data_IF_346788406271
#
_entry.id   IF_346788406271
#
_cell.length_a   1.000
_cell.length_b   1.000
_cell.length_c   1.000
_cell.angle_alpha   90.00
_cell.angle_beta   90.00
_cell.angle_gamma   90.00
#
_symmetry.space_group_name_H-M   'P 1'
#
loop_
_entity.id
_entity.type
_entity.pdbx_description
1 polymer ?
#
# COMPACT_ATOMS: atom_id res chain seq x y z
N UNK A 1 37.26 -17.17 22.78
CA UNK A 1 36.60 -16.16 24.37
C UNK A 1 36.78 -14.72 24.20
N UNK A 2 37.38 -14.36 23.20
CA UNK A 2 38.35 -12.86 23.31
C UNK A 2 37.31 -12.34 22.18
N UNK A 3 36.14 -12.62 21.95
CA UNK A 3 35.73 -12.38 20.88
C UNK A 3 34.11 -11.40 21.46
N UNK A 4 33.75 -12.16 22.22
CA UNK A 4 32.25 -11.31 23.30
C UNK A 4 32.75 -10.38 23.97
N UNK A 5 34.12 -10.18 24.41
CA UNK A 5 34.15 -8.61 25.02
C UNK A 5 34.14 -7.75 24.33
N UNK A 6 34.34 -7.63 23.08
CA UNK A 6 34.58 -6.53 22.01
C UNK A 6 33.19 -6.25 21.94
N UNK A 7 32.08 -7.11 21.65
CA UNK A 7 30.67 -6.74 21.42
C UNK A 7 30.01 -6.30 22.44
N UNK A 8 30.21 -6.68 23.68
CA UNK A 8 29.87 -6.28 24.73
C UNK A 8 30.07 -4.42 25.18
N UNK A 9 31.42 -4.00 24.85
CA UNK A 9 31.95 -2.84 24.96
C UNK A 9 30.97 -2.02 23.67
N UNK A 10 30.70 -2.76 22.75
CA UNK A 10 30.47 -1.96 21.66
C UNK A 10 28.98 -1.50 21.86
N UNK A 11 28.30 -2.56 22.38
CA UNK A 11 26.50 -2.58 22.47
C UNK A 11 26.07 -1.14 23.73
N UNK A 12 27.51 -1.39 24.43
CA UNK A 12 27.23 -0.41 25.63
C UNK A 12 27.04 0.69 25.45
N UNK A 13 28.55 1.01 24.47
CA UNK A 13 28.64 2.48 23.86
C UNK A 13 27.09 3.26 22.48
N UNK A 14 26.64 1.95 22.11
CA UNK A 14 25.19 2.36 21.04
C UNK A 14 23.70 2.44 22.00
N UNK A 15 24.03 1.60 22.97
CA UNK A 15 22.66 2.13 24.21
C UNK A 15 22.70 3.74 24.99
N UNK A 16 24.23 3.54 24.97
CA UNK A 16 24.28 4.87 25.47
C UNK A 16 24.03 6.47 24.73
N UNK A 17 24.61 6.20 23.23
CA UNK A 17 23.76 6.57 22.37
C UNK A 17 22.56 6.81 21.98
N UNK A 18 21.67 6.17 22.14
CA UNK A 18 20.57 5.95 21.92
C UNK A 18 19.39 6.61 22.81
N UNK A 19 20.24 6.62 24.31
CA UNK A 19 19.39 7.49 25.31
C UNK A 19 19.43 9.07 25.88
N UNK A 20 20.48 9.43 25.19
CA UNK A 20 21.06 10.77 25.43
C UNK A 20 20.02 11.52 24.04
N UNK A 21 19.64 11.28 22.42
CA UNK A 21 19.34 11.77 21.90
C UNK A 21 17.51 12.44 21.63
N UNK A 22 16.71 11.34 22.99
CA UNK A 22 15.39 11.50 23.39
C UNK A 22 14.81 13.03 24.10
N UNK A 23 15.79 13.51 24.20
CA UNK A 23 15.78 14.74 25.60
C UNK A 23 15.49 16.03 24.57
N UNK A 24 15.66 15.93 23.69
CA UNK A 24 15.40 17.79 22.36
C UNK A 24 14.31 17.81 21.85
N UNK A 25 13.13 16.99 21.86
CA UNK A 25 11.99 17.25 20.74
C UNK A 25 10.40 17.12 21.41
N UNK A 26 10.61 18.06 22.86
CA UNK A 26 9.83 17.65 23.87
C UNK A 26 9.48 19.49 23.91
N UNK A 27 9.68 20.12 22.72
CA UNK A 27 9.58 22.11 23.04
C UNK A 27 8.48 22.40 21.62
N UNK A 28 7.55 22.31 21.46
CA UNK A 28 6.52 22.41 20.26
C UNK A 28 5.29 21.74 20.68
N UNK A 29 4.67 22.32 22.31
CA UNK A 29 3.54 22.52 22.29
C UNK A 29 3.05 23.70 21.80
N UNK A 30 1.59 23.49 21.88
CA UNK A 30 0.16 24.33 22.21
C UNK A 30 0.69 25.74 21.54
N UNK A 31 -0.18 25.68 20.31
CA UNK A 31 -0.55 26.96 19.67
C UNK A 31 -2.09 26.95 19.39
N UNK A 32 -2.93 26.75 20.16
CA UNK A 32 -4.18 27.33 20.68
C UNK A 32 -4.65 28.24 19.70
N UNK A 33 -5.68 28.39 18.72
CA UNK A 33 -6.15 29.49 17.88
C UNK A 33 -7.56 28.89 17.45
N UNK A 34 -8.43 29.03 18.03
CA UNK A 34 -9.89 29.34 17.78
C UNK A 34 -10.02 30.57 16.91
N UNK A 35 -10.62 30.15 15.50
CA UNK A 35 -10.83 31.09 14.84
C UNK A 35 -11.97 31.02 14.73
N UNK A 36 -12.95 32.17 15.29
CA UNK A 36 -14.19 32.87 15.46
C UNK A 36 -14.87 33.00 13.97
N UNK A 37 -16.02 32.51 13.47
CA UNK A 37 -16.37 33.69 12.53
C UNK A 37 -16.74 34.83 12.58
N UNK A 38 -16.03 35.47 12.13
CA UNK A 38 -16.59 37.48 11.69
C UNK A 38 -16.73 37.38 10.00
N UNK A 39 -18.34 38.09 9.72
CA UNK A 39 -18.50 38.40 9.03
C UNK A 39 -18.30 40.27 8.69
N UNK A 40 -17.43 40.33 8.01
CA UNK A 40 -17.66 41.89 7.10
C UNK A 40 -16.22 42.96 7.36
N UNK A 41 -15.91 43.26 6.04
CA UNK A 41 -15.67 45.00 5.97
C UNK A 41 -13.96 44.64 6.10
N UNK A 42 -13.54 45.91 5.23
CA UNK A 42 -12.68 47.08 4.84
C UNK A 42 -11.02 46.54 4.55
N UNK A 43 -10.73 47.18 3.33
CA UNK A 43 -9.51 47.28 3.52
C UNK A 43 -9.13 48.97 4.34
N UNK A 44 -7.63 48.98 4.69
CA UNK A 44 -6.78 49.74 3.70
C UNK A 44 -5.53 49.81 3.31
N UNK A 45 -4.85 50.41 2.68
CA UNK A 45 -3.90 50.50 1.75
C UNK A 45 -2.03 50.26 2.79
N UNK A 46 -1.47 50.34 2.28
CA UNK A 46 0.43 50.21 1.95
C UNK A 46 1.13 50.04 3.60
N UNK A 47 2.13 49.65 3.31
CA UNK A 47 3.91 50.32 3.20
C UNK A 47 4.86 49.04 3.62
N UNK A 48 5.67 48.22 2.40
CA UNK A 48 6.82 48.53 3.03
C UNK A 48 7.52 47.34 3.78
N UNK A 49 9.06 46.68 3.65
CA UNK A 49 10.03 46.44 2.12
C UNK A 49 10.88 45.17 2.24
N UNK A 50 10.94 45.02 1.03
CA UNK A 50 12.61 44.17 1.13
C UNK A 50 12.73 42.81 0.72
N UNK A 51 12.95 42.01 -0.30
CA UNK A 51 13.81 41.47 -0.40
C UNK A 51 13.86 39.81 -0.49
N UNK A 52 13.47 39.31 -1.15
CA UNK A 52 14.65 38.01 -2.19
C UNK A 52 14.20 37.15 -3.24
N UNK A 53 14.54 37.53 -4.36
CA UNK A 53 14.62 36.49 -5.76
C UNK A 53 15.39 34.99 -5.37
N UNK A 54 14.22 34.02 -6.00
CA UNK A 54 14.61 33.63 -6.50
C UNK A 54 13.95 33.29 -7.87
N UNK A 55 14.14 33.14 -9.53
CA UNK A 55 13.40 32.93 -10.74
C UNK A 55 13.17 31.41 -10.87
N UNK A 56 12.31 31.26 -11.12
CA UNK A 56 11.78 30.10 -12.23
C UNK A 56 11.10 30.49 -12.97
N UNK A 57 11.54 30.45 -14.52
CA UNK A 57 11.21 30.49 -15.42
C UNK A 57 9.32 29.78 -15.89
N UNK A 58 8.62 30.48 -16.65
CA UNK A 58 7.50 30.02 -17.19
C UNK A 58 7.69 28.83 -17.77
N UNK A 59 6.38 28.07 -17.80
CA UNK A 59 6.20 27.41 -18.81
C UNK A 59 4.45 27.48 -19.26
N UNK A 60 4.15 28.58 -19.97
CA UNK A 60 2.46 28.58 -19.72
C UNK A 60 2.30 27.94 -21.80
N UNK A 61 1.39 27.24 -21.62
CA UNK A 61 1.02 26.23 -22.78
C UNK A 61 0.16 25.47 -23.02
N UNK A 62 -1.23 26.12 -22.62
CA UNK A 62 -2.57 25.31 -22.54
C UNK A 62 -2.75 25.87 -24.31
N UNK A 63 -3.36 24.93 -24.77
CA UNK A 63 -3.94 24.84 -25.83
C UNK A 63 -5.01 24.20 -25.76
N UNK A 64 -6.02 24.05 -25.69
CA UNK A 64 -7.52 23.35 -25.76
C UNK A 64 -7.60 23.56 -27.46
N UNK A 65 -8.20 22.12 -28.25
CA UNK A 65 -8.79 21.99 -29.23
C UNK A 65 -9.25 20.37 -29.05
N UNK A 66 -10.72 20.86 -29.35
CA UNK A 66 -11.80 20.44 -29.07
C UNK A 66 -11.95 19.59 -30.72
N UNK A 67 -11.88 19.10 -31.10
CA UNK A 67 -12.36 18.17 -31.95
C UNK A 67 -14.04 17.15 -32.07
N UNK A 68 -14.67 17.81 -32.10
CA UNK A 68 -16.58 16.91 -32.58
C UNK A 68 -16.06 16.06 -33.95
N UNK A 69 -16.38 14.90 -33.48
CA UNK A 69 -16.24 13.72 -34.83
C UNK A 69 -17.75 13.11 -34.97
N UNK A 70 -18.76 14.05 -35.72
CA UNK A 70 -20.15 13.16 -36.24
C UNK A 70 -19.79 13.12 -37.46
N UNK A 71 -20.05 11.54 -37.74
CA UNK A 71 -19.97 10.81 -38.58
C UNK A 71 -20.75 9.38 -38.39
N UNK A 72 -22.01 9.57 -38.99
CA UNK A 72 -22.69 8.64 -40.18
C UNK A 72 -23.32 7.03 -39.69
N UNK A 73 -24.36 7.19 -39.77
CA UNK A 73 -25.08 5.69 -39.32
C UNK A 73 -24.93 4.78 -40.96
N UNK A 74 -25.17 3.76 -40.83
CA UNK A 74 -26.45 2.77 -40.77
C UNK A 74 -25.79 1.62 -41.37
N UNK A 75 -26.94 0.47 -41.24
CA UNK A 75 -27.08 -0.90 -42.14
C UNK A 75 -27.07 -1.79 -40.81
N UNK A 76 -28.64 -2.06 -40.89
CA UNK A 76 -29.68 -3.31 -40.24
C UNK A 76 -29.33 -4.11 -41.53
N UNK A 77 -29.73 -5.55 -41.21
CA UNK A 77 -30.09 -6.60 -42.00
C UNK A 77 -29.92 -7.63 -41.38
N UNK A 78 -30.86 -9.10 -41.74
CA UNK A 78 -30.67 -9.73 -40.89
C UNK A 78 -30.31 -11.57 -40.85
N UNK A 79 -30.09 -12.17 -40.08
CA UNK A 79 -29.61 -13.71 -40.10
C UNK A 79 -30.43 -14.52 -41.11
N UNK A 80 -29.94 -15.51 -41.45
CA UNK A 80 -29.82 -16.98 -40.06
C UNK A 80 -28.90 -18.29 -40.13
N UNK A 81 -28.79 -19.01 -38.91
CA UNK A 81 -29.10 -19.63 -38.53
C UNK A 81 -28.78 -20.98 -38.92
N UNK A 82 -28.29 -22.16 -37.73
CA UNK A 82 -28.13 -23.33 -37.40
C UNK A 82 -27.30 -24.40 -37.78
N UNK A 83 -26.79 -25.40 -37.04
CA UNK A 83 -26.09 -26.73 -36.28
C UNK A 83 -25.22 -26.78 -35.86
N UNK A 84 -24.81 -27.64 -34.66
CA UNK A 84 -26.05 -27.93 -33.78
C UNK A 84 -25.32 -28.92 -32.53
N UNK A 85 -25.81 -30.04 -32.43
CA UNK A 85 -25.57 -30.40 -30.61
C UNK A 85 -24.33 -31.13 -30.61
N UNK A 86 -24.02 -31.03 -29.18
CA UNK A 86 -22.64 -31.42 -28.87
C UNK A 86 -22.99 -32.36 -27.36
N UNK A 87 -23.60 -33.65 -26.84
CA UNK A 87 -23.62 -33.95 -25.57
C UNK A 87 -22.83 -33.76 -24.63
N UNK A 88 -23.72 -32.77 -23.53
CA UNK A 88 -23.58 -33.92 -22.24
C UNK A 88 -22.70 -34.17 -21.62
N UNK A 89 -22.20 -33.28 -21.05
CA UNK A 89 -21.58 -33.40 -19.49
C UNK A 89 -21.78 -32.64 -18.11
N UNK A 90 -22.45 -33.13 -17.33
CA UNK A 90 -23.21 -32.26 -16.44
C UNK A 90 -22.12 -31.50 -15.84
N UNK A 91 -22.04 -29.84 -15.88
CA UNK A 91 -21.29 -29.01 -14.79
C UNK A 91 -21.67 -28.90 -13.52
N UNK A 92 -20.99 -29.07 -12.72
CA UNK A 92 -21.47 -28.89 -11.04
C UNK A 92 -22.48 -27.58 -11.05
N UNK A 93 -23.12 -27.84 -10.62
CA UNK A 93 -24.42 -26.52 -10.44
C UNK A 93 -23.45 -25.21 -9.14
N UNK A 94 -23.32 -24.23 -9.72
CA UNK A 94 -23.00 -23.27 -8.42
C UNK A 94 -22.97 -23.52 -7.22
N UNK A 95 -22.36 -23.98 -6.51
CA UNK A 95 -22.62 -23.88 -5.08
C UNK A 95 -22.85 -22.73 -4.47
N UNK A 96 -24.02 -22.22 -4.21
CA UNK A 96 -23.96 -20.73 -3.29
C UNK A 96 -23.84 -20.96 -2.12
N UNK A 97 -22.73 -20.58 -1.48
CA UNK A 97 -21.85 -20.58 -0.17
C UNK A 97 -23.11 -19.77 0.54
N UNK A 98 -23.30 -19.87 1.47
CA UNK A 98 -24.43 -19.16 2.69
C UNK A 98 -23.88 -18.19 3.06
N UNK A 99 -24.88 -17.29 2.80
CA UNK A 99 -24.88 -15.68 3.62
C UNK A 99 -24.58 -16.09 4.86
N UNK A 100 -23.51 -14.51 5.29
CA UNK A 100 -23.62 -13.82 6.68
C UNK A 100 -24.34 -14.49 8.15
N UNK A 101 -22.45 -14.61 8.29
CA UNK A 101 -21.74 -14.52 9.61
C UNK A 101 -21.10 -13.15 10.02
N UNK A 102 -21.22 -12.29 10.84
CA UNK A 102 -20.15 -11.57 10.98
C UNK A 102 -18.46 -12.28 10.89
N UNK A 103 -18.07 -12.30 10.27
CA UNK A 103 -16.76 -12.64 10.10
C UNK A 103 -16.85 -13.49 8.52
N UNK A 104 -18.02 -13.99 7.86
CA UNK A 104 -17.95 -14.42 6.76
C UNK A 104 -17.46 -13.51 5.66
N UNK A 105 -15.83 -13.89 5.03
CA UNK A 105 -15.91 -13.10 4.01
C UNK A 105 -16.89 -12.53 2.73
N UNK A 106 -16.84 -11.57 2.18
CA UNK A 106 -17.96 -11.13 1.09
C UNK A 106 -18.04 -11.94 0.19
N UNK A 107 -19.08 -12.73 -0.05
CA UNK A 107 -19.06 -13.19 -1.19
C UNK A 107 -18.35 -12.72 -2.78
N UNK A 108 -17.69 -13.17 -3.12
CA UNK A 108 -17.01 -12.69 -4.75
C UNK A 108 -15.70 -12.31 -4.14
N UNK A 109 -15.30 -12.87 -3.19
CA UNK A 109 -13.28 -13.25 -2.92
C UNK A 109 -13.28 -14.55 -3.81
N UNK A 110 -11.83 -13.93 -4.07
CA UNK A 110 -11.21 -15.49 -4.85
C UNK A 110 -10.69 -16.07 -3.72
N UNK A 111 -9.92 -17.60 -4.17
CA UNK A 111 -9.45 -18.26 -2.71
C UNK A 111 -8.04 -17.57 -2.52
N UNK A 112 -7.51 -17.14 -3.03
CA UNK A 112 -6.23 -16.29 -2.66
C UNK A 112 -6.48 -15.36 -1.90
N UNK A 113 -7.83 -14.28 -2.16
CA UNK A 113 -7.98 -13.13 -1.24
C UNK A 113 -8.44 -13.66 0.12
N UNK A 114 -9.43 -15.22 0.31
CA UNK A 114 -10.40 -15.45 1.49
C UNK A 114 -8.80 -15.79 2.50
N UNK A 115 -7.58 -16.60 1.39
CA UNK A 115 -6.15 -17.12 2.25
C UNK A 115 -5.91 -15.68 2.94
N UNK A 116 -5.71 -14.37 1.99
CA UNK A 116 -5.09 -13.61 2.18
C UNK A 116 -5.62 -13.33 4.13
N UNK A 117 -7.10 -12.93 3.96
CA UNK A 117 -7.84 -12.36 4.76
C UNK A 117 -7.54 -13.48 6.05
N UNK A 118 -7.34 -14.48 6.10
CA UNK A 118 -7.37 -15.15 7.08
C UNK A 118 -6.70 -15.53 7.55
N UNK A 119 -5.47 -15.32 6.82
CA UNK A 119 -3.84 -15.03 7.18
C UNK A 119 -4.10 -13.56 8.23
N UNK A 120 -4.30 -12.66 8.01
CA UNK A 120 -4.60 -11.45 8.73
C UNK A 120 -5.50 -11.27 9.89
N UNK A 121 -6.64 -11.95 9.78
CA UNK A 121 -7.69 -11.99 10.84
C UNK A 121 -7.44 -12.52 12.21
N UNK A 122 -6.66 -13.54 11.90
CA UNK A 122 -5.66 -14.36 13.11
C UNK A 122 -5.02 -13.11 13.98
N UNK A 123 -4.56 -12.42 13.22
CA UNK A 123 -3.03 -11.32 13.89
C UNK A 123 -3.83 -10.34 14.73
N UNK A 124 -3.02 -9.57 15.65
CA UNK A 124 -3.36 -8.77 16.25
C UNK A 124 -3.57 -7.30 16.14
N UNK A 125 -3.03 -7.25 14.47
CA UNK A 125 -2.96 -5.87 13.80
C UNK A 125 -4.11 -5.48 13.01
N UNK A 126 -5.21 -6.88 13.10
CA UNK A 126 -5.95 -6.79 12.31
C UNK A 126 -7.28 -6.94 13.15
N UNK A 127 -8.15 -5.61 13.71
CA UNK A 127 -9.12 -6.07 14.68
C UNK A 127 -10.29 -7.06 13.96
N UNK A 128 -10.85 -7.49 15.08
CA UNK A 128 -12.31 -8.88 14.68
C UNK A 128 -13.36 -7.93 14.19
N UNK A 129 -13.59 -8.25 13.33
CA UNK A 129 -14.55 -7.89 12.17
C UNK A 129 -14.27 -6.46 11.35
N UNK A 130 -13.13 -6.61 11.49
CA UNK A 130 -12.45 -5.39 10.66
C UNK A 130 -13.11 -5.84 8.81
N UNK A 131 -13.35 -4.99 7.66
CA UNK A 131 -13.54 -5.06 6.69
C UNK A 131 -13.06 -5.70 6.03
N UNK A 132 -13.50 -7.10 5.15
CA UNK A 132 -12.55 -8.10 4.72
C UNK A 132 -12.31 -6.96 3.66
N UNK A 133 -12.93 -6.24 2.45
CA UNK A 133 -12.05 -5.28 1.44
C UNK A 133 -10.74 -4.42 1.92
N UNK A 134 -11.20 -3.70 3.27
CA UNK A 134 -10.63 -3.35 3.77
C UNK A 134 -8.79 -3.81 4.53
N UNK A 135 -8.85 -5.01 4.48
CA UNK A 135 -8.16 -6.16 4.49
C UNK A 135 -7.49 -6.32 3.37
N UNK A 136 -8.14 -6.80 2.45
CA UNK A 136 -7.42 -7.00 1.01
C UNK A 136 -6.36 -5.58 0.67
N UNK A 137 -6.99 -4.01 1.17
CA UNK A 137 -6.10 -3.26 0.34
C UNK A 137 -5.01 -2.80 0.89
N UNK A 138 -4.64 -3.80 2.23
CA UNK A 138 -3.44 -3.91 2.90
C UNK A 138 -2.37 -4.74 2.13
N UNK A 139 -2.99 -5.41 1.89
CA UNK A 139 -2.30 -6.67 0.44
C UNK A 139 -1.83 -6.50 -0.79
N UNK A 140 -3.01 -5.34 -1.22
CA UNK A 140 -2.70 -4.94 -2.55
C UNK A 140 -1.55 -3.77 -2.21
N UNK A 141 -1.52 -2.99 -1.16
CA UNK A 141 -0.98 -1.98 -0.87
C UNK A 141 0.81 -2.39 -0.75
N UNK A 142 0.79 -3.86 0.09
CA UNK A 142 1.83 -4.24 -0.22
C UNK A 142 2.58 -4.90 -1.03
N UNK A 143 1.59 -5.57 -1.92
CA UNK A 143 2.22 -5.87 -3.45
C UNK A 143 2.84 -4.86 -4.12
N UNK A 144 1.63 -3.64 -4.42
CA UNK A 144 2.53 -2.44 -4.43
C UNK A 144 3.66 -1.71 -4.33
N UNK A 145 4.04 -2.02 -2.84
CA UNK A 145 5.30 -1.28 -2.88
C UNK A 145 6.39 -2.19 -3.06
N UNK A 146 6.34 -3.71 -3.06
CA UNK A 146 7.23 -4.71 -3.60
C UNK A 146 7.70 -4.56 -4.88
N UNK A 147 6.48 -4.31 -5.69
CA UNK A 147 6.37 -4.00 -7.02
C UNK A 147 7.41 -2.30 -7.17
N UNK A 148 6.98 -1.37 -6.55
CA UNK A 148 7.75 -0.65 -6.54
C UNK A 148 9.42 -0.09 -6.40
N UNK A 149 9.80 -0.92 -5.07
CA UNK A 149 10.98 -1.53 -4.65
C UNK A 149 11.35 -2.40 -5.72
N UNK A 150 11.20 -3.74 -6.55
CA UNK A 150 11.78 -4.23 -7.84
C UNK A 150 12.08 -3.25 -8.91
N UNK A 151 11.18 -2.26 -9.05
CA UNK A 151 11.92 -1.30 -10.13
C UNK A 151 12.35 -0.30 -9.79
N UNK A 152 12.84 0.44 -8.49
CA UNK A 152 13.55 1.50 -8.05
C UNK A 152 14.74 1.06 -6.78
N UNK A 153 14.94 -0.40 -6.10
CA UNK A 153 15.71 -0.80 -5.36
C UNK A 153 16.30 -1.88 -5.77
N UNK A 154 17.70 -2.46 -5.24
CA UNK A 154 18.59 -3.25 -5.78
C UNK A 154 17.76 -4.31 -4.90
N UNK A 155 17.73 -5.68 -5.44
CA UNK A 155 17.55 -6.68 -4.74
C UNK A 155 17.42 -7.07 -3.37
N UNK A 156 19.13 -6.86 -2.88
CA UNK A 156 18.88 -6.83 -1.53
C UNK A 156 18.42 -5.64 -1.10
N UNK A 157 18.44 -4.60 -1.41
CA UNK A 157 17.05 -3.87 -0.75
C UNK A 157 16.48 -4.26 -0.15
N UNK A 158 15.74 -4.73 -1.01
CA UNK A 158 14.19 -4.92 -0.87
C UNK A 158 14.20 -6.49 -0.14
N UNK A 159 15.22 -7.11 -0.42
CA UNK A 159 15.32 -8.05 0.78
C UNK A 159 15.78 -8.03 2.34
N UNK A 160 16.44 -6.62 2.13
CA UNK A 160 16.37 -6.27 3.86
C UNK A 160 15.63 -5.21 4.39
N UNK A 161 14.49 -4.28 3.51
CA UNK A 161 12.97 -3.90 3.50
C UNK A 161 12.19 -5.00 4.15
N UNK A 162 11.93 -6.45 3.13
CA UNK A 162 11.23 -7.27 3.98
C UNK A 162 11.75 -8.26 5.46
N UNK A 163 12.99 -8.34 5.04
CA UNK A 163 13.82 -8.96 6.98
C UNK A 163 13.21 -7.63 7.70
N UNK A 164 13.38 -6.78 7.60
CA UNK A 164 13.36 -5.40 8.36
C UNK A 164 11.51 -4.78 9.21
N UNK A 165 11.03 -5.18 8.19
CA UNK A 165 9.57 -4.98 8.42
C UNK A 165 8.91 -3.99 7.63
N UNK A 166 9.87 -3.35 7.16
CA UNK A 166 9.26 -2.12 6.80
C UNK A 166 7.93 -2.14 5.46
N UNK A 167 7.88 -3.21 5.28
CA UNK A 167 6.53 -3.40 4.32
C UNK A 167 5.49 -4.41 5.28
N UNK A 168 4.43 -3.86 5.85
CA UNK A 168 3.54 -4.42 6.86
C UNK A 168 3.28 -5.68 5.75
N UNK A 169 2.50 -6.58 6.80
CA UNK A 169 2.04 -7.59 6.01
C UNK A 169 2.57 -8.50 4.88
N UNK A 170 3.63 -7.88 3.95
CA UNK A 170 4.50 -8.57 2.73
C UNK A 170 4.89 -10.04 3.10
N UNK A 171 4.67 -10.68 4.04
CA UNK A 171 5.01 -12.27 4.10
C UNK A 171 3.43 -12.78 3.59
N UNK A 172 2.47 -12.54 4.25
CA UNK A 172 0.94 -13.08 3.78
C UNK A 172 0.69 -12.38 2.35
N UNK A 173 1.16 -11.17 2.19
CA UNK A 173 0.65 -10.93 0.65
C UNK A 173 1.21 -11.66 -0.27
N UNK A 174 2.46 -11.58 -0.18
CA UNK A 174 3.66 -12.56 -1.11
C UNK A 174 3.10 -14.29 -1.40
N UNK A 175 2.64 -14.71 0.15
CA UNK A 175 2.19 -16.03 -0.16
C UNK A 175 0.74 -15.84 -1.08
N UNK A 176 -0.07 -15.08 -0.57
CA UNK A 176 -1.38 -15.23 -1.25
C UNK A 176 -1.84 -14.69 -2.35
N UNK A 177 -1.51 -12.91 -2.67
CA UNK A 177 -2.21 -11.98 -3.67
C UNK A 177 -0.53 -12.02 -4.61
N UNK A 178 0.48 -11.99 -4.20
CA UNK A 178 1.66 -11.93 -5.23
C UNK A 178 2.78 -12.81 -5.09
N UNK A 179 2.37 -14.21 -5.53
CA UNK A 179 3.52 -15.32 -5.35
C UNK A 179 4.84 -15.39 -6.48
N UNK A 180 4.94 -13.96 -7.10
CA UNK A 180 5.94 -13.70 -7.81
C UNK A 180 6.93 -12.86 -7.21
N UNK A 181 6.88 -12.21 -5.84
CA UNK A 181 8.18 -12.13 -5.39
C UNK A 181 8.44 -13.31 -4.44
N UNK A 182 7.88 -14.68 -4.13
CA UNK A 182 8.33 -15.52 -3.04
C UNK A 182 9.71 -15.91 -3.12
N UNK A 183 10.85 -16.00 -3.99
CA UNK A 183 11.79 -15.94 -4.35
C UNK A 183 12.76 -14.76 -3.33
N UNK A 184 12.15 -13.44 -3.12
CA UNK A 184 12.82 -12.41 -1.92
C UNK A 184 12.19 -12.86 -0.78
N UNK A 185 10.91 -13.31 -0.35
CA UNK A 185 10.63 -13.38 0.97
C UNK A 185 11.53 -14.66 1.42
N UNK A 186 11.82 -16.12 0.45
CA UNK A 186 12.61 -16.90 1.10
C UNK A 186 14.19 -16.56 1.80
N UNK A 187 14.91 -15.53 0.88
CA UNK A 187 15.67 -15.07 1.07
C UNK A 187 15.87 -13.95 1.85
N UNK A 188 14.84 -13.54 2.77
CA UNK A 188 14.57 -12.56 3.89
C UNK A 188 14.48 -13.34 5.32
N UNK A 189 14.04 -14.78 5.04
CA UNK A 189 13.98 -15.35 5.92
C UNK A 189 15.01 -16.08 6.47
N UNK A 190 16.10 -16.94 5.20
CA UNK A 190 17.26 -17.36 5.00
C UNK A 190 18.15 -16.26 6.06
N UNK A 191 18.02 -14.56 5.61
CA UNK A 191 19.33 -14.44 6.44
C UNK A 191 18.86 -14.26 7.97
N UNK A 192 17.61 -14.04 8.44
CA UNK A 192 17.26 -14.07 9.79
C UNK A 192 17.86 -15.04 10.39
N UNK A 193 17.57 -16.10 10.14
CA UNK A 193 17.78 -17.33 11.27
C UNK A 193 19.63 -17.07 10.80
N UNK A 194 20.16 -16.67 9.85
CA UNK A 194 22.05 -16.92 10.52
C UNK A 194 22.21 -15.70 11.37
N UNK A 195 21.08 -14.62 11.34
CA UNK A 195 21.51 -13.72 12.22
C UNK A 195 22.02 -14.30 13.95
N UNK A 196 20.82 -14.94 14.20
CA UNK A 196 20.36 -15.81 15.42
C UNK A 196 21.64 -16.79 15.37
N UNK A 197 22.58 -17.41 15.41
CA UNK A 197 23.51 -18.01 15.43
C UNK A 197 24.85 -17.60 15.63
#
# INVERSE_FOLDING_TARGET
>A
MAWMRRYRLVLALAMLLTVGGVLVLNQCSVRSGGGEVTVGGERPDAAADGGAQPDRDANAGAEQETEDGEGDADAAGPGPADGGPGDGEPAPAPQDPPAEGPGAAPAGLTADQRGFVAALSDTSEVPAGTDPAAVLELGTEACDRLGYLGRHATEEETVAALRDGEIPQAAAAITHLCPEYGDLLDRAEEEEETADR
#
